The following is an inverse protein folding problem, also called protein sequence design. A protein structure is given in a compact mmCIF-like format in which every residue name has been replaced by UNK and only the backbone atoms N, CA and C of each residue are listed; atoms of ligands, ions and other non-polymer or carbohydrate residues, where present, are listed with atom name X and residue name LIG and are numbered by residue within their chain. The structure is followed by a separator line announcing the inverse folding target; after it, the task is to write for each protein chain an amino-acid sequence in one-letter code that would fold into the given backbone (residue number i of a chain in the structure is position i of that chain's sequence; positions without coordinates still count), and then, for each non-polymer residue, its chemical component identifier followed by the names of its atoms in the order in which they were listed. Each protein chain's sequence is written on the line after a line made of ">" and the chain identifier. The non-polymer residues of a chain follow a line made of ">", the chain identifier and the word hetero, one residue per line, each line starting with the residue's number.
data_IF_714513481452
#
_entry.id   IF_714513481452
#
_cell.length_a   1.000
_cell.length_b   1.000
_cell.length_c   1.000
_cell.angle_alpha   90.00
_cell.angle_beta   90.00
_cell.angle_gamma   90.00
#
_symmetry.space_group_name_H-M   'P 1'
#
loop_
_entity.id
_entity.type
_entity.pdbx_description
1 polymer ?
#
# COMPACT_ATOMS: atom_id res chain seq x y z
N UNK A 1 -49.30 -49.66 50.00
CA UNK A 1 -49.13 -49.49 49.08
C UNK A 1 -48.50 -47.69 48.59
N UNK A 2 -47.43 -47.46 49.11
CA UNK A 2 -47.37 -45.94 48.53
C UNK A 2 -46.78 -45.86 47.47
N UNK A 3 -47.18 -44.84 46.42
CA UNK A 3 -47.29 -44.23 45.56
C UNK A 3 -45.64 -43.49 45.34
N UNK A 4 -44.22 -43.30 44.72
CA UNK A 4 -43.69 -42.25 45.14
C UNK A 4 -43.85 -41.26 43.71
N UNK A 5 -44.53 -40.28 43.71
CA UNK A 5 -44.03 -39.94 42.55
C UNK A 5 -42.87 -39.01 41.95
N UNK A 6 -42.09 -39.21 41.15
CA UNK A 6 -41.01 -38.98 40.61
C UNK A 6 -41.10 -37.74 40.01
N UNK A 7 -40.61 -36.56 40.45
CA UNK A 7 -40.70 -35.12 39.84
C UNK A 7 -39.41 -34.88 38.55
N UNK A 8 -39.71 -34.89 37.70
CA UNK A 8 -38.64 -34.62 36.70
C UNK A 8 -38.48 -33.15 36.20
N UNK A 9 -37.48 -32.48 37.41
CA UNK A 9 -37.30 -31.23 36.64
C UNK A 9 -36.09 -31.39 35.85
N UNK A 10 -36.68 -30.70 34.98
CA UNK A 10 -35.91 -30.20 33.38
C UNK A 10 -35.39 -29.24 33.23
N UNK A 11 -34.25 -28.78 33.93
CA UNK A 11 -33.03 -27.40 33.80
C UNK A 11 -33.06 -27.07 32.40
N UNK A 12 -33.84 -25.98 31.96
CA UNK A 12 -33.58 -26.00 30.62
C UNK A 12 -32.34 -24.32 30.56
N UNK A 13 -31.18 -25.16 30.01
CA UNK A 13 -30.24 -24.08 30.29
C UNK A 13 -30.16 -23.21 28.88
N UNK A 14 -30.78 -21.50 28.86
CA UNK A 14 -30.83 -21.08 28.11
C UNK A 14 -29.36 -20.76 27.98
N UNK A 15 -28.94 -21.25 26.78
CA UNK A 15 -27.28 -20.66 26.07
C UNK A 15 -27.74 -19.19 25.55
N UNK A 16 -27.70 -18.37 26.50
CA UNK A 16 -27.69 -17.04 26.12
C UNK A 16 -26.14 -16.56 25.08
N UNK A 17 -26.47 -17.07 23.10
CA UNK A 17 -25.18 -16.56 23.02
C UNK A 17 -25.12 -15.03 22.90
N UNK A 18 -24.19 -14.53 23.38
CA UNK A 18 -23.57 -12.90 23.13
C UNK A 18 -22.77 -13.31 21.92
N UNK A 19 -23.56 -13.04 20.87
CA UNK A 19 -22.73 -12.86 19.61
C UNK A 19 -22.09 -11.79 20.07
N UNK A 20 -20.65 -11.72 20.12
CA UNK A 20 -19.58 -10.60 19.87
C UNK A 20 -19.60 -10.25 18.29
N UNK A 21 -20.37 -9.67 18.38
CA UNK A 21 -20.12 -8.44 16.93
C UNK A 21 -18.75 -8.23 16.84
N UNK A 22 -18.39 -9.42 15.74
CA UNK A 22 -17.07 -10.16 15.22
C UNK A 22 -17.12 -8.52 14.17
N UNK A 23 -17.09 -7.20 13.94
CA UNK A 23 -16.42 -6.52 13.11
C UNK A 23 -15.90 -7.08 12.06
N UNK A 24 -16.81 -7.56 11.07
CA UNK A 24 -16.22 -8.00 9.50
C UNK A 24 -15.28 -7.19 9.07
N UNK A 25 -13.99 -7.33 9.25
CA UNK A 25 -13.21 -6.52 8.09
C UNK A 25 -13.53 -7.08 6.92
N UNK A 26 -14.72 -6.71 6.27
CA UNK A 26 -14.90 -6.72 5.12
C UNK A 26 -14.32 -6.19 3.89
N UNK A 27 -13.15 -6.55 3.83
CA UNK A 27 -12.25 -6.41 2.76
C UNK A 27 -13.43 -6.12 1.60
N UNK A 28 -14.05 -5.28 1.24
CA UNK A 28 -14.96 -4.86 0.55
C UNK A 28 -14.33 -4.61 -0.42
N UNK A 29 -14.34 -4.88 -1.42
CA UNK A 29 -13.88 -4.73 -2.74
C UNK A 29 -14.13 -3.23 -3.64
N UNK A 30 -15.23 -2.75 -3.12
CA UNK A 30 -15.41 -1.31 -3.22
C UNK A 30 -15.18 -0.51 -2.57
N UNK A 31 -14.25 -0.58 -1.74
CA UNK A 31 -13.51 0.73 -0.90
C UNK A 31 -12.27 0.98 -1.58
N UNK A 32 -12.18 2.02 -1.32
CA UNK A 32 -10.94 2.97 -2.13
C UNK A 32 -9.88 2.76 -1.53
N UNK A 33 -8.90 1.81 -1.69
CA UNK A 33 -7.77 1.38 -0.99
C UNK A 33 -6.69 1.35 -1.72
N UNK A 34 -5.59 2.50 -1.01
CA UNK A 34 -4.27 2.18 -1.57
C UNK A 34 -3.35 1.05 -1.07
N UNK A 35 -3.51 -0.04 -1.70
CA UNK A 35 -2.53 -1.41 -2.04
C UNK A 35 -1.13 -1.58 -2.24
N UNK A 36 -0.54 -2.02 -1.27
CA UNK A 36 0.74 -2.28 -0.99
C UNK A 36 1.86 -0.99 -1.03
N UNK A 37 1.18 0.17 -0.85
CA UNK A 37 2.92 0.88 -0.17
C UNK A 37 3.58 -0.11 0.60
N UNK A 38 4.91 0.61 -0.02
CA UNK A 38 6.69 -0.19 1.09
C UNK A 38 7.02 1.30 1.12
N UNK A 39 8.13 1.36 1.76
CA UNK A 39 9.29 2.40 1.60
C UNK A 39 10.09 1.65 1.93
N UNK A 40 11.20 2.21 1.35
CA UNK A 40 12.55 1.70 1.42
C UNK A 40 13.81 3.31 2.01
N UNK A 41 14.43 2.95 3.28
CA UNK A 41 14.96 4.59 3.13
C UNK A 41 16.92 3.75 2.96
N UNK A 42 17.59 4.97 2.20
CA UNK A 42 19.01 4.84 1.84
C UNK A 42 19.67 5.39 2.26
N UNK A 43 19.40 5.58 3.39
CA UNK A 43 20.70 6.75 4.37
C UNK A 43 22.32 6.75 3.46
N UNK A 44 23.20 7.33 3.36
CA UNK A 44 24.61 7.36 3.38
C UNK A 44 25.67 6.73 4.36
N UNK A 45 25.37 6.69 5.07
CA UNK A 45 25.60 5.65 6.40
C UNK A 45 24.56 5.05 7.34
N UNK A 46 24.77 4.21 8.33
CA UNK A 46 23.81 4.13 9.20
C UNK A 46 23.40 4.84 10.15
N UNK A 47 22.09 5.10 10.33
CA UNK A 47 21.25 5.97 11.03
C UNK A 47 20.20 6.05 11.98
N UNK A 48 19.51 6.17 12.46
CA UNK A 48 18.18 6.45 13.37
C UNK A 48 16.87 6.80 12.44
N UNK A 49 16.06 6.47 11.98
CA UNK A 49 14.83 6.98 11.44
C UNK A 49 13.56 7.19 12.10
N UNK A 50 13.05 8.01 12.28
CA UNK A 50 11.27 8.33 12.12
C UNK A 50 10.81 8.10 11.12
N UNK A 51 9.56 7.54 11.22
CA UNK A 51 8.17 7.67 9.86
C UNK A 51 7.15 7.63 10.75
N UNK A 52 6.57 9.22 10.58
CA UNK A 52 5.07 9.10 10.76
C UNK A 52 4.05 9.38 9.60
N UNK A 53 2.86 9.48 9.78
CA UNK A 53 1.83 10.02 8.64
C UNK A 53 1.70 11.50 9.51
N UNK A 54 1.12 12.11 8.28
CA UNK A 54 0.30 13.45 9.17
C UNK A 54 -1.40 12.50 9.13
N UNK A 55 -2.15 11.60 8.59
CA UNK A 55 -3.03 11.28 9.17
C UNK A 55 -3.24 9.75 9.49
N UNK A 56 -2.47 9.50 10.27
CA UNK A 56 -2.58 8.04 10.85
C UNK A 56 -3.57 7.22 11.09
N UNK A 57 -4.89 8.04 10.65
CA UNK A 57 -6.29 7.38 11.06
C UNK A 57 -6.51 6.69 9.69
N UNK A 58 -5.77 6.94 9.00
CA UNK A 58 -6.48 6.55 7.72
C UNK A 58 -5.84 4.88 7.51
N UNK A 59 -4.80 4.87 8.20
CA UNK A 59 -4.25 3.42 8.16
C UNK A 59 -4.97 2.21 8.34
N UNK A 60 -5.03 1.11 7.41
CA UNK A 60 -5.84 0.38 7.66
C UNK A 60 -4.98 -1.13 8.58
N UNK A 61 -3.99 -1.36 7.51
CA UNK A 61 -3.13 -2.37 7.64
C UNK A 61 -1.48 -1.57 7.99
N UNK A 62 -0.96 -2.73 8.78
CA UNK A 62 0.95 -2.12 9.18
C UNK A 62 1.79 -2.82 8.82
N UNK A 63 3.34 -2.82 8.59
CA UNK A 63 4.36 -3.70 9.01
C UNK A 63 5.70 -3.14 8.94
N UNK A 64 6.01 -3.21 9.95
CA UNK A 64 5.81 -3.45 11.36
C UNK A 64 4.71 -2.64 11.98
N UNK A 65 3.62 -3.32 12.88
CA UNK A 65 2.54 -2.68 13.49
C UNK A 65 2.72 -0.97 13.36
N UNK A 66 2.16 -0.09 13.50
CA UNK A 66 2.48 1.40 13.27
C UNK A 66 1.98 1.56 14.71
N UNK A 67 2.72 1.96 15.59
CA UNK A 67 2.37 2.75 17.40
C UNK A 67 2.57 4.03 16.75
N UNK A 68 1.97 5.19 16.38
CA UNK A 68 2.34 6.46 16.23
C UNK A 68 3.47 6.73 16.08
N UNK A 69 3.67 5.73 14.92
CA UNK A 69 5.14 6.49 13.69
C UNK A 69 5.72 4.62 14.58
N UNK A 70 6.80 4.60 12.96
CA UNK A 70 8.01 3.52 13.20
C UNK A 70 9.27 4.37 13.54
N UNK A 71 10.32 3.33 14.61
CA UNK A 71 11.42 4.04 14.94
C UNK A 71 12.35 3.27 14.47
N UNK A 72 13.46 3.39 13.25
CA UNK A 72 13.88 2.14 13.11
C UNK A 72 15.76 2.64 12.55
N UNK A 73 16.44 1.53 13.27
CA UNK A 73 18.00 1.73 12.69
C UNK A 73 17.88 1.49 11.18
N UNK A 74 18.51 2.38 10.66
CA UNK A 74 18.36 2.11 8.86
C UNK A 74 19.89 1.72 8.20
N UNK A 75 20.24 1.20 7.51
CA UNK A 75 21.61 1.06 6.94
C UNK A 75 21.58 1.34 5.64
N UNK A 76 22.73 1.92 4.64
CA UNK A 76 22.79 2.11 3.34
C UNK A 76 22.31 1.52 2.71
N UNK A 77 21.70 -0.06 2.31
CA UNK A 77 21.28 -1.16 1.47
C UNK A 77 19.69 -0.66 1.68
N UNK A 78 18.89 -0.11 2.69
CA UNK A 78 17.69 -0.26 3.10
C UNK A 78 17.39 -1.20 4.18
N UNK A 79 18.46 -2.06 4.84
CA UNK A 79 18.20 -2.77 5.95
C UNK A 79 17.82 -2.02 7.19
N UNK A 80 16.49 -2.01 7.88
CA UNK A 80 16.00 -1.78 8.67
C UNK A 80 15.99 -2.63 10.21
N UNK A 81 16.30 -2.07 11.36
CA UNK A 81 16.17 -2.94 12.83
C UNK A 81 15.57 -2.00 13.93
N UNK A 82 14.26 -2.59 14.24
CA UNK A 82 13.50 -2.12 14.91
C UNK A 82 14.45 -2.05 16.57
N UNK A 83 14.02 -1.29 17.93
CA UNK A 83 15.03 -1.24 19.18
C UNK A 83 14.92 -2.47 19.82
N UNK A 84 14.20 -3.90 19.11
CA UNK A 84 14.44 -5.36 19.81
C UNK A 84 15.47 -6.00 18.43
N UNK A 85 15.94 -5.27 17.53
CA UNK A 85 17.31 -5.41 16.77
C UNK A 85 16.67 -7.02 15.86
N UNK A 86 14.98 -6.79 15.57
CA UNK A 86 14.52 -7.25 14.67
C UNK A 86 14.05 -6.23 13.09
N UNK A 87 14.55 -7.26 12.05
CA UNK A 87 14.98 -7.36 10.85
C UNK A 87 14.00 -6.87 9.90
N UNK A 88 14.00 -5.49 8.93
CA UNK A 88 12.34 -5.58 8.11
C UNK A 88 13.69 -4.81 6.94
N UNK A 89 12.79 -5.46 5.91
CA UNK A 89 13.51 -4.95 4.14
C UNK A 89 12.65 -3.44 4.04
N UNK A 90 11.61 -3.49 4.61
CA UNK A 90 10.62 -2.50 4.43
C UNK A 90 9.62 -1.89 5.10
N UNK A 91 8.92 -0.82 5.50
CA UNK A 91 8.28 -0.22 5.97
C UNK A 91 6.53 -0.52 4.95
N UNK A 92 5.70 -1.08 5.80
CA UNK A 92 4.70 -1.48 4.63
C UNK A 92 3.21 -1.16 5.42
N UNK A 93 2.53 -0.43 4.56
CA UNK A 93 0.94 -0.35 5.22
C UNK A 93 -0.32 -0.25 4.18
N UNK A 94 -1.57 -0.16 4.01
CA UNK A 94 -2.55 0.27 3.25
C UNK A 94 -3.34 1.28 4.20
N UNK A 95 -3.98 2.07 3.54
CA UNK A 95 -4.57 3.10 3.60
C UNK A 95 -6.14 3.12 3.21
N UNK A 96 -6.98 4.18 3.52
CA UNK A 96 -8.11 4.74 3.50
C UNK A 96 -7.62 5.57 1.99
N UNK A 97 -7.96 5.55 0.98
CA UNK A 97 -8.15 6.29 0.06
C UNK A 97 -9.51 6.82 -1.13
N UNK A 98 -9.87 7.77 -0.27
CA UNK A 98 -11.44 8.00 -0.80
C UNK A 98 -10.86 9.42 -2.42
N UNK A 99 -9.69 9.98 -2.65
CA UNK A 99 -9.54 10.80 -3.69
C UNK A 99 -9.97 9.99 -4.88
N UNK A 100 -10.82 10.66 -5.70
CA UNK A 100 -11.23 10.57 -6.84
C UNK A 100 -10.12 10.65 -7.82
N UNK A 101 -9.75 9.60 -9.04
CA UNK A 101 -8.50 9.65 -9.80
C UNK A 101 -9.18 10.52 -11.12
N UNK A 102 -8.30 11.37 -12.09
CA UNK A 102 -8.67 11.92 -12.82
C UNK A 102 -7.57 11.35 -14.24
N UNK A 103 -8.22 10.52 -15.55
CA UNK A 103 -8.04 10.42 -15.84
C UNK A 103 -7.86 10.86 -17.34
N UNK A 104 -7.84 12.29 -17.19
CA UNK A 104 -7.08 13.22 -18.16
C UNK A 104 -6.14 13.00 -19.41
N UNK A 105 -5.41 12.29 -18.45
CA UNK A 105 -3.88 11.76 -19.19
C UNK A 105 -3.84 10.82 -18.50
N UNK A 106 -2.83 9.63 -19.33
CA UNK A 106 -2.54 8.09 -18.70
C UNK A 106 -1.91 7.70 -19.24
N UNK A 107 -2.16 6.38 -19.76
CA UNK A 107 -1.20 5.21 -21.05
C UNK A 107 -2.41 4.51 -21.26
N UNK A 108 -2.75 3.99 -22.39
CA UNK A 108 -3.67 2.70 -22.57
C UNK A 108 -2.23 1.71 -22.13
N UNK A 109 -2.85 0.81 -21.87
CA UNK A 109 -1.44 -0.50 -21.36
C UNK A 109 -2.80 -1.81 -21.81
N UNK A 110 -1.82 -2.38 -22.22
CA UNK A 110 -2.67 -4.11 -22.79
C UNK A 110 -1.88 -5.28 -22.00
N UNK A 111 -2.19 -6.26 -21.81
CA UNK A 111 -1.56 -7.52 -20.81
C UNK A 111 -0.29 -7.79 -21.70
N UNK A 112 -0.10 -7.53 -23.38
CA UNK A 112 0.28 -7.82 -24.13
C UNK A 112 1.99 -6.95 -24.40
N UNK A 113 1.74 -5.58 -23.64
CA UNK A 113 2.64 -4.86 -23.36
C UNK A 113 2.79 -3.96 -22.19
N UNK A 114 2.20 -4.52 -20.87
CA UNK A 114 2.02 -4.40 -19.81
C UNK A 114 3.52 -4.38 -19.10
N UNK A 115 4.47 -5.45 -19.48
CA UNK A 115 6.04 -5.45 -18.93
C UNK A 115 6.95 -4.55 -19.36
N UNK A 116 7.19 -4.19 -20.53
CA UNK A 116 7.69 -3.19 -21.38
C UNK A 116 7.39 -1.86 -20.90
N UNK A 117 6.15 -1.35 -20.86
CA UNK A 117 5.24 -0.33 -20.24
C UNK A 117 5.80 -0.24 -18.79
N UNK A 118 5.63 -0.97 -18.38
CA UNK A 118 5.79 -1.11 -16.66
C UNK A 118 7.43 -0.74 -16.61
N UNK A 119 8.51 -2.04 -16.96
CA UNK A 119 10.32 -1.36 -16.92
C UNK A 119 10.40 -0.11 -17.57
N UNK A 120 9.56 0.52 -18.64
CA UNK A 120 10.23 1.48 -19.29
C UNK A 120 9.75 2.99 -17.98
N UNK A 121 8.08 2.70 -18.02
CA UNK A 121 7.91 4.02 -17.10
C UNK A 121 8.65 3.56 -15.39
N UNK A 122 8.59 2.86 -14.92
CA UNK A 122 9.09 2.53 -13.81
C UNK A 122 10.86 3.16 -13.70
N UNK A 123 11.57 2.69 -14.60
CA UNK A 123 12.97 3.40 -15.28
C UNK A 123 13.13 4.57 -14.84
N UNK A 124 12.80 5.15 -15.78
CA UNK A 124 11.72 6.37 -16.57
C UNK A 124 12.17 7.51 -14.83
N UNK A 125 10.90 7.15 -13.57
CA UNK A 125 10.16 7.11 -12.59
C UNK A 125 12.03 7.63 -11.91
N UNK A 126 12.66 6.59 -11.86
CA UNK A 126 14.05 6.34 -11.05
C UNK A 126 13.65 5.18 -9.94
N UNK A 127 12.78 4.41 -10.14
CA UNK A 127 13.02 2.87 -9.60
C UNK A 127 14.34 2.42 -9.67
N UNK A 128 15.21 2.09 -8.69
CA UNK A 128 16.24 0.70 -9.21
C UNK A 128 15.32 -0.64 -9.54
N UNK A 129 16.84 -1.22 -9.44
CA UNK A 129 16.47 -3.09 -9.92
C UNK A 129 15.36 -3.44 -8.89
N UNK A 130 15.62 -3.30 -7.69
CA UNK A 130 14.83 -4.01 -6.58
C UNK A 130 13.33 -3.86 -6.46
N UNK A 131 13.82 -2.37 -6.16
CA UNK A 131 12.20 -1.68 -6.06
C UNK A 131 11.21 -1.86 -7.23
N UNK A 132 11.97 -1.82 -8.51
CA UNK A 132 11.16 -2.14 -9.89
C UNK A 132 10.76 -3.45 -10.12
N UNK A 133 11.52 -4.58 -9.69
CA UNK A 133 11.07 -5.84 -10.03
C UNK A 133 10.01 -6.44 -8.52
N UNK A 134 9.94 -5.43 -7.60
CA UNK A 134 9.07 -5.78 -6.61
C UNK A 134 7.55 -4.89 -6.46
N UNK A 135 7.91 -4.23 -7.41
CA UNK A 135 6.56 -3.49 -7.78
C UNK A 135 5.79 -4.15 -8.92
N UNK A 136 6.49 -4.57 -10.06
CA UNK A 136 6.38 -5.37 -11.18
C UNK A 136 5.91 -6.82 -10.84
N UNK A 137 6.48 -7.54 -10.05
CA UNK A 137 5.85 -8.96 -9.38
C UNK A 137 4.22 -8.56 -8.68
N UNK A 138 3.87 -7.44 -8.19
CA UNK A 138 3.10 -7.70 -7.44
C UNK A 138 1.80 -6.67 -8.93
N UNK A 139 2.30 -5.78 -9.37
CA UNK A 139 1.14 -5.06 -10.30
C UNK A 139 0.88 -5.80 -11.57
N UNK A 140 1.97 -6.51 -12.21
CA UNK A 140 1.33 -7.11 -13.40
C UNK A 140 0.34 -8.28 -13.65
N UNK A 141 0.17 -8.60 -12.44
CA UNK A 141 -0.78 -10.03 -12.63
C UNK A 141 -2.07 -9.23 -12.95
N UNK A 142 -2.02 -8.02 -12.38
CA UNK A 142 -3.76 -7.29 -12.46
C UNK A 142 -3.48 -6.80 -13.53
N UNK A 143 -2.48 -6.23 -14.46
CA UNK A 143 -2.94 -5.94 -15.97
C UNK A 143 -3.19 -6.32 -16.61
N UNK A 144 -2.28 -7.53 -16.50
CA UNK A 144 -2.34 -9.11 -17.11
C UNK A 144 -3.64 -9.52 -16.98
N UNK A 145 -4.38 -9.71 -16.04
CA UNK A 145 -6.12 -10.43 -15.72
C UNK A 145 -7.27 -9.32 -16.29
N UNK A 146 -6.78 -7.86 -16.63
CA UNK A 146 -7.65 -6.49 -17.24
C UNK A 146 -7.46 -6.86 -18.73
N UNK A 147 -7.21 -7.56 -19.30
CA UNK A 147 -6.54 -7.16 -20.76
C UNK A 147 -6.22 -5.93 -21.48
N UNK A 148 -7.02 -5.01 -20.95
CA UNK A 148 -6.98 -3.81 -21.04
C UNK A 148 -6.81 -2.97 -20.03
N UNK A 149 -5.65 -1.82 -20.18
CA UNK A 149 -6.39 -0.85 -18.44
C UNK A 149 -5.80 0.77 -19.35
N UNK A 150 -6.41 1.22 -17.96
CA UNK A 150 -5.80 3.05 -18.33
C UNK A 150 -4.93 2.48 -17.34
N UNK A 151 -3.93 3.54 -17.48
CA UNK A 151 -2.87 3.58 -16.00
C UNK A 151 -2.13 5.02 -16.10
N UNK A 152 -2.65 5.67 -14.69
CA UNK A 152 -1.51 6.50 -14.26
C UNK A 152 -1.14 6.66 -13.38
N UNK A 153 -0.05 7.33 -12.76
CA UNK A 153 1.10 7.19 -12.00
C UNK A 153 0.36 8.33 -11.23
N UNK A 154 0.11 8.59 -9.72
CA UNK A 154 0.20 9.93 -8.67
C UNK A 154 1.93 10.00 -8.17
N UNK A 155 2.16 11.15 -8.24
CA UNK A 155 3.50 11.11 -7.79
C UNK A 155 3.47 11.88 -6.14
N UNK A 156 4.81 12.19 -5.93
CA UNK A 156 5.40 12.82 -4.46
C UNK A 156 4.79 13.77 -4.30
N UNK A 157 4.53 14.89 -5.21
CA UNK A 157 3.56 15.81 -4.45
C UNK A 157 2.07 15.81 -4.11
N UNK A 158 1.16 14.94 -5.24
CA UNK A 158 -0.32 14.87 -4.95
C UNK A 158 -0.07 14.19 -3.65
N UNK A 159 0.98 12.64 -3.50
CA UNK A 159 0.48 11.87 -2.39
C UNK A 159 0.94 12.44 -1.17
N UNK A 160 2.23 13.19 -1.03
CA UNK A 160 2.28 14.40 -0.03
C UNK A 160 1.27 15.47 0.83
N UNK A 161 0.27 16.00 -0.40
CA UNK A 161 -0.93 17.08 0.15
C UNK A 161 -1.91 16.11 0.32
N UNK A 162 -2.17 14.39 0.04
CA UNK A 162 -3.07 13.85 0.42
C UNK A 162 -2.81 12.95 1.82
N UNK A 163 -1.66 12.34 2.28
CA UNK A 163 -1.45 12.19 3.75
C UNK A 163 0.30 12.29 3.93
N UNK A 164 1.15 13.22 4.24
CA UNK A 164 2.17 13.27 4.16
C UNK A 164 2.68 12.46 4.93
N UNK A 165 3.98 12.04 4.34
CA UNK A 165 4.88 10.97 4.58
C UNK A 165 5.89 11.51 5.52
N UNK A 166 6.10 12.00 6.62
CA UNK A 166 6.68 12.80 7.36
C UNK A 166 8.47 11.82 8.06
N UNK A 167 8.91 11.81 7.60
CA UNK A 167 10.74 11.42 7.62
C UNK A 167 11.85 11.97 8.63
N UNK A 168 11.97 11.54 9.64
CA UNK A 168 13.25 12.44 10.67
C UNK A 168 14.41 11.62 10.93
N UNK A 169 15.29 12.27 10.15
CA UNK A 169 15.91 13.16 9.91
C UNK A 169 14.98 12.47 8.70
N UNK A 170 14.81 14.53 7.62
CA UNK A 170 14.22 14.39 6.93
C UNK A 170 15.36 13.73 5.45
N UNK A 171 15.07 13.14 4.17
CA UNK A 171 15.49 13.14 3.55
C UNK A 171 16.11 13.88 2.60
N UNK A 172 16.98 14.20 1.69
CA UNK A 172 17.64 14.48 0.80
C UNK A 172 16.61 14.81 -0.60
N UNK A 173 16.26 13.21 -0.57
CA UNK A 173 15.54 12.82 -1.65
C UNK A 173 14.33 12.27 -1.34
N UNK A 174 13.22 12.52 -1.81
CA UNK A 174 11.59 11.78 -1.82
C UNK A 174 10.93 11.31 -3.05
N UNK A 175 11.01 10.66 -2.99
CA UNK A 175 9.89 9.76 -4.75
C UNK A 175 8.85 9.03 -4.25
N UNK A 176 7.51 9.65 -3.86
CA UNK A 176 6.51 8.80 -3.64
C UNK A 176 5.52 8.32 -5.06
N UNK A 177 5.20 7.24 -5.50
CA UNK A 177 4.45 6.42 -6.97
C UNK A 177 3.46 5.42 -6.76
N UNK A 178 2.71 6.23 -7.04
CA UNK A 178 1.13 5.24 -6.61
C UNK A 178 0.69 4.77 -8.24
N UNK A 179 0.74 3.91 -9.01
CA UNK A 179 0.05 3.55 -9.60
C UNK A 179 -1.40 3.64 -9.48
N UNK A 180 -1.94 4.12 -10.28
CA UNK A 180 -3.59 4.12 -10.63
C UNK A 180 -4.27 3.32 -11.70
N UNK A 181 -4.92 1.64 -11.60
CA UNK A 181 -5.04 1.13 -12.83
C UNK A 181 -6.83 1.21 -12.86
N UNK A 182 -6.95 1.52 -14.26
CA UNK A 182 -8.35 1.41 -13.95
C UNK A 182 -8.92 0.44 -15.54
N UNK A 183 -9.60 -1.06 -15.30
CA UNK A 183 -10.06 -2.26 -16.42
C UNK A 183 -11.25 -1.07 -17.18
N UNK A 184 -10.86 -1.20 -18.82
CA UNK A 184 -11.08 -0.95 -20.11
C UNK A 184 -11.77 -1.77 -20.83
N UNK A 185 -12.91 -1.80 -21.50
CA UNK A 185 -13.42 -2.91 -22.65
C UNK A 185 -12.96 -2.63 -24.16
N UNK A 186 -12.70 -1.30 -24.45
CA UNK A 186 -12.20 -1.09 -25.38
C UNK A 186 -10.69 -0.31 -25.41
N UNK A 187 -10.02 -0.06 -26.56
CA UNK A 187 -8.64 0.86 -26.77
C UNK A 187 -9.74 2.51 -26.40
N UNK A 188 -8.81 3.33 -26.06
CA UNK A 188 -9.23 4.59 -25.32
C UNK A 188 -7.80 5.13 -26.25
N UNK A 189 -8.42 6.73 -26.82
CA UNK A 189 -7.01 7.61 -27.02
C UNK A 189 -7.28 8.32 -25.78
N UNK A 190 -5.93 8.36 -24.78
CA UNK A 190 -5.94 9.18 -23.69
C UNK A 190 -4.55 9.85 -24.14
N UNK A 191 -4.73 11.31 -23.51
CA UNK A 191 -3.28 12.12 -23.67
C UNK A 191 -2.33 11.29 -22.88
N UNK A 192 -1.26 10.97 -23.22
CA UNK A 192 0.39 10.13 -22.70
C UNK A 192 0.15 11.21 -21.64
N UNK A 193 0.51 10.78 -19.93
CA UNK A 193 1.62 11.56 -19.00
C UNK A 193 2.26 11.90 -19.08
N UNK A 194 2.96 12.55 -18.75
CA UNK A 194 4.15 13.06 -18.46
C UNK A 194 5.03 12.74 -17.19
N UNK A 195 6.22 11.81 -17.74
CA UNK A 195 6.51 11.35 -16.33
C UNK A 195 7.87 12.22 -15.67
N UNK A 196 8.05 12.79 -14.82
CA UNK A 196 9.38 13.49 -14.10
C UNK A 196 10.71 12.10 -14.46
N UNK A 197 11.70 12.56 -14.55
CA UNK A 197 12.61 11.82 -13.95
C UNK A 197 13.46 11.86 -12.15
N UNK A 198 13.46 11.02 -10.94
CA UNK A 198 13.95 11.37 -9.91
C UNK A 198 15.39 10.87 -10.16
N UNK A 199 16.07 12.23 -9.47
CA UNK A 199 17.63 11.87 -9.20
C UNK A 199 18.08 11.52 -7.51
N UNK A 200 18.36 10.19 -7.57
CA UNK A 200 18.44 10.44 -5.90
C UNK A 200 19.96 10.66 -5.53
N UNK A 201 19.94 11.25 -4.55
CA UNK A 201 21.06 12.22 -3.82
C UNK A 201 20.67 12.11 -2.29
N UNK A 202 21.87 12.04 -1.55
CA UNK A 202 21.68 11.70 0.03
C UNK A 202 21.40 10.89 0.60
N UNK A 203 20.68 11.08 1.80
CA UNK A 203 19.55 10.01 2.34
C UNK A 203 18.13 10.47 1.26
N UNK A 204 18.05 8.87 0.46
CA UNK A 204 16.99 8.66 -0.53
C UNK A 204 15.70 7.81 0.57
N UNK A 205 14.57 8.37 0.03
CA UNK A 205 13.28 7.60 0.75
C UNK A 205 12.78 7.39 -0.61
N UNK A 206 12.26 5.87 -0.97
CA UNK A 206 11.77 5.57 -2.04
C UNK A 206 9.86 5.22 -1.48
N UNK A 207 9.20 5.41 -1.98
CA UNK A 207 7.62 4.61 -1.75
C UNK A 207 7.26 4.62 -2.68
N UNK A 208 6.56 3.44 -3.22
CA UNK A 208 5.23 2.59 -4.06
C UNK A 208 4.38 2.09 -3.71
N UNK A 209 3.43 2.50 -4.04
CA UNK A 209 2.05 1.67 -4.24
C UNK A 209 0.95 1.86 -5.70
N UNK A 210 -0.39 1.47 -4.70
CA UNK A 210 -1.70 1.84 -6.12
C UNK A 210 -2.62 1.24 -5.60
N UNK A 211 -3.74 1.47 -6.04
CA UNK A 211 -5.23 1.51 -6.72
C UNK A 211 -5.47 0.58 -7.82
N UNK A 212 -6.41 0.17 -7.47
CA UNK A 212 -7.42 -0.54 -8.53
C UNK A 212 -8.55 0.46 -8.85
N UNK A 213 -8.66 1.01 -10.17
CA UNK A 213 -9.92 2.05 -9.83
C UNK A 213 -10.95 1.13 -10.40
N UNK A 214 -12.33 1.05 -10.10
CA UNK A 214 -13.45 0.67 -10.57
C UNK A 214 -14.17 1.37 -11.60
#
# INVERSE_FOLDING_TARGET
>A
MKKIFLSLIIFSFIFVLAGCDIKNCSNDPDEPLDYKPVLYLYPEKEINVNVKFEKPELLLTTYPKYNKGWSVTVKPNSDMYDENGKYYYALYWEEINNTKEDFSEGFYVTKDNAIEFLETTLTKIGLNDKERNEFIMYWLPILENNDKSIVKYTLTEELQNKNALIIEPKPDSLLRVNINIKKVDKEINIKKQELPTFNRTGFTAIEWGGRIIK
#
